data_IF_558972650834
#
_entry.id   IF_558972650834
#
_cell.length_a   1.000
_cell.length_b   1.000
_cell.length_c   1.000
_cell.angle_alpha   90.00
_cell.angle_beta   90.00
_cell.angle_gamma   90.00
#
_symmetry.space_group_name_H-M   'P 1'
#
loop_
_entity.id
_entity.type
_entity.pdbx_description
1 polymer ?
#
# COMPACT_ATOMS: atom_id res chain seq x y z
N UNK A 1 -10.99 17.29 7.29
CA UNK A 1 -9.99 17.71 8.29
C UNK A 1 -9.99 17.80 9.52
N UNK A 2 -9.68 16.95 10.09
CA UNK A 2 -10.24 17.12 11.95
C UNK A 2 -8.60 18.39 12.26
N UNK A 3 -9.65 18.63 13.49
CA UNK A 3 -8.78 20.01 14.42
C UNK A 3 -7.55 19.68 14.51
N UNK A 4 -7.34 18.55 15.18
CA UNK A 4 -6.42 17.54 15.42
C UNK A 4 -5.00 17.71 13.99
N UNK A 5 -5.50 17.07 13.18
CA UNK A 5 -4.72 17.11 12.10
C UNK A 5 -3.81 17.84 11.24
N UNK A 6 -5.16 19.26 11.50
CA UNK A 6 -4.65 20.32 10.78
C UNK A 6 -3.59 21.14 12.12
N UNK A 7 -3.67 20.74 13.29
CA UNK A 7 -2.47 21.01 14.48
C UNK A 7 -1.23 20.28 13.96
N UNK A 8 -1.58 18.81 13.78
CA UNK A 8 -0.18 18.35 13.42
C UNK A 8 0.39 18.66 12.24
N UNK A 9 -0.43 19.39 11.26
CA UNK A 9 0.46 20.00 10.04
C UNK A 9 0.88 21.14 10.12
N UNK A 10 0.37 22.12 11.04
CA UNK A 10 0.96 23.33 11.49
C UNK A 10 1.83 22.92 12.25
N UNK A 11 2.34 22.05 13.05
CA UNK A 11 3.54 22.00 13.65
C UNK A 11 4.59 21.04 12.83
N UNK A 12 4.38 20.20 11.77
CA UNK A 12 5.02 19.55 11.49
C UNK A 12 5.77 20.86 10.17
N UNK A 13 5.38 21.40 10.01
CA UNK A 13 5.69 23.38 9.50
C UNK A 13 6.48 24.07 10.40
N UNK A 14 6.59 23.76 11.44
CA UNK A 14 6.95 24.34 12.04
C UNK A 14 8.41 24.20 12.92
N UNK A 15 9.18 24.96 12.30
CA UNK A 15 11.17 24.68 13.04
C UNK A 15 11.01 24.21 14.75
N UNK A 16 10.84 24.43 15.34
CA UNK A 16 10.26 24.34 16.89
C UNK A 16 9.72 22.80 17.19
N UNK A 17 8.61 22.48 16.40
CA UNK A 17 8.08 21.66 16.86
C UNK A 17 7.92 20.46 15.95
N UNK A 18 8.58 20.71 14.34
CA UNK A 18 8.71 19.55 13.41
C UNK A 18 9.32 18.49 13.97
N UNK A 19 9.87 18.00 15.06
CA UNK A 19 10.41 16.55 15.41
C UNK A 19 9.53 16.01 16.23
N UNK A 20 8.61 17.18 17.10
CA UNK A 20 8.03 15.99 17.84
C UNK A 20 6.52 15.64 17.11
N UNK A 21 6.20 16.94 16.08
CA UNK A 21 4.99 16.62 15.46
C UNK A 21 5.36 15.21 14.23
N UNK A 22 6.81 14.83 14.23
CA UNK A 22 6.97 13.87 13.12
C UNK A 22 7.10 12.73 13.52
N UNK A 23 7.15 12.91 15.17
CA UNK A 23 7.44 11.41 15.82
C UNK A 23 5.89 10.70 16.14
N UNK A 24 5.05 12.09 16.22
CA UNK A 24 3.51 11.70 16.19
C UNK A 24 3.04 11.05 14.96
N UNK A 25 3.03 11.43 13.86
CA UNK A 25 2.79 11.11 12.34
C UNK A 25 3.28 9.40 12.32
N UNK A 26 4.34 9.39 12.61
CA UNK A 26 5.05 8.26 12.71
C UNK A 26 4.16 7.41 13.69
N UNK A 27 4.25 7.54 15.02
CA UNK A 27 3.16 6.93 15.58
C UNK A 27 1.72 6.18 15.07
N UNK A 28 1.50 7.35 14.32
CA UNK A 28 -0.22 7.51 14.33
C UNK A 28 -0.40 6.89 13.26
N UNK A 29 0.98 6.68 12.17
CA UNK A 29 0.42 5.84 10.48
C UNK A 29 1.28 4.61 10.43
N UNK A 30 2.51 4.69 10.68
CA UNK A 30 3.35 3.24 10.82
C UNK A 30 2.70 2.00 9.98
N UNK A 31 2.05 2.07 11.05
CA UNK A 31 1.37 0.31 10.93
C UNK A 31 0.61 0.18 10.12
N UNK A 32 -0.04 1.24 9.24
CA UNK A 32 -1.04 1.15 8.14
C UNK A 32 -0.25 1.52 6.84
N UNK A 33 0.84 2.70 7.21
CA UNK A 33 1.94 2.22 6.16
C UNK A 33 2.65 1.23 5.71
N UNK A 34 2.83 0.47 6.45
CA UNK A 34 3.57 -0.68 6.30
C UNK A 34 3.04 -1.43 6.01
N UNK A 35 1.84 -1.81 6.19
CA UNK A 35 0.75 -3.09 5.84
C UNK A 35 0.23 -2.63 4.67
N UNK A 36 0.06 -1.59 4.21
CA UNK A 36 -0.10 -1.12 2.77
C UNK A 36 0.83 -0.94 2.03
N UNK A 37 2.21 -0.88 2.36
CA UNK A 37 3.42 -1.47 1.48
C UNK A 37 3.78 -2.51 1.28
N UNK A 38 4.13 -3.34 2.72
CA UNK A 38 4.04 -4.79 2.46
C UNK A 38 2.95 -5.37 1.74
N UNK A 39 1.97 -5.26 1.77
CA UNK A 39 0.67 -6.07 0.47
C UNK A 39 1.00 -5.71 -1.12
N UNK A 40 1.47 -4.58 -1.08
CA UNK A 40 1.95 -4.13 -3.00
C UNK A 40 3.43 -4.86 -2.74
N UNK A 41 4.32 -4.78 -1.73
CA UNK A 41 5.61 -5.67 -2.25
C UNK A 41 5.62 -6.98 -2.22
N UNK A 42 5.34 -7.41 -1.00
CA UNK A 42 4.89 -8.39 -0.26
C UNK A 42 6.15 -9.24 -0.21
N UNK A 43 7.06 -8.39 0.44
CA UNK A 43 8.21 -8.87 1.49
C UNK A 43 8.70 -8.13 2.59
N UNK A 44 8.70 -8.67 3.83
CA UNK A 44 9.15 -7.92 4.98
C UNK A 44 10.35 -7.00 5.00
N UNK A 45 11.38 -7.61 4.46
CA UNK A 45 13.11 -6.47 4.44
C UNK A 45 12.33 -5.53 3.49
N UNK A 46 11.92 -5.47 2.04
CA UNK A 46 11.82 -4.31 1.14
C UNK A 46 10.67 -3.88 1.54
N UNK A 47 10.06 -4.05 2.49
CA UNK A 47 8.56 -3.31 3.14
C UNK A 47 9.30 -2.20 4.05
N UNK A 48 9.70 -2.69 5.06
CA UNK A 48 10.67 -1.66 6.23
C UNK A 48 11.63 -0.81 5.16
N UNK A 49 12.43 -1.35 4.52
CA UNK A 49 13.40 -0.11 3.46
C UNK A 49 12.58 0.96 2.69
N UNK A 50 11.34 0.33 2.22
CA UNK A 50 10.28 1.55 1.29
C UNK A 50 9.55 2.22 2.62
N UNK A 51 9.54 1.44 3.36
CA UNK A 51 8.79 2.65 4.94
C UNK A 51 9.62 3.78 5.20
N UNK A 52 10.94 3.55 5.50
CA UNK A 52 11.82 4.26 5.77
C UNK A 52 12.11 5.23 4.65
N UNK A 53 12.22 4.99 3.43
CA UNK A 53 12.13 6.14 2.52
C UNK A 53 11.12 6.86 2.26
N UNK A 54 9.55 6.48 2.41
CA UNK A 54 9.02 7.13 2.80
C UNK A 54 9.01 8.64 3.72
N UNK A 55 9.39 7.76 5.01
CA UNK A 55 9.10 8.86 6.19
C UNK A 55 10.61 9.99 5.63
N UNK A 56 11.82 9.41 5.19
CA UNK A 56 12.72 10.53 4.11
C UNK A 56 11.94 11.36 3.50
N UNK A 57 10.93 10.99 2.80
CA UNK A 57 10.67 11.79 1.88
C UNK A 57 9.27 12.89 2.31
N UNK A 58 8.54 12.05 3.41
CA UNK A 58 7.54 13.20 4.35
C UNK A 58 8.50 14.02 4.74
N UNK A 59 9.73 13.80 5.68
CA UNK A 59 10.28 14.72 6.19
C UNK A 59 10.64 15.77 5.50
N UNK A 60 11.75 15.42 3.80
CA UNK A 60 12.20 16.48 3.09
C UNK A 60 10.76 17.59 2.61
N UNK A 61 9.60 16.57 2.14
CA UNK A 61 8.69 16.84 1.32
C UNK A 61 7.54 18.01 2.45
N UNK A 62 7.49 17.59 3.73
CA UNK A 62 6.42 18.26 4.28
C UNK A 62 5.79 19.82 4.04
N UNK A 63 6.94 20.37 4.02
CA UNK A 63 6.62 22.44 3.58
C UNK A 63 5.52 22.55 2.40
N UNK A 64 6.12 21.47 1.39
CA UNK A 64 5.32 21.33 -0.06
C UNK A 64 3.85 21.07 0.19
N UNK A 65 3.24 20.31 1.15
CA UNK A 65 2.52 19.83 1.03
C UNK A 65 1.21 20.97 1.38
N UNK A 66 0.14 20.94 0.25
CA UNK A 66 -0.86 22.16 -0.46
C UNK A 66 -2.23 22.31 0.86
N UNK A 67 -2.24 20.90 1.47
CA UNK A 67 -3.36 20.64 2.29
C UNK A 67 -4.92 20.14 1.02
N UNK A 68 -4.15 20.33 -0.32
CA UNK A 68 -5.24 19.61 -1.00
C UNK A 68 -6.09 18.62 -1.13
N UNK A 69 -5.76 17.72 0.30
CA UNK A 69 -5.89 16.42 0.17
C UNK A 69 -5.73 16.22 1.86
N UNK A 70 -6.38 15.32 2.14
CA UNK A 70 -5.94 14.50 4.17
C UNK A 70 -4.16 14.22 3.43
N UNK A 71 -3.78 14.63 5.16
CA UNK A 71 -2.39 14.08 5.25
C UNK A 71 -2.59 12.22 4.89
N UNK A 72 -3.42 11.51 5.14
CA UNK A 72 -3.62 9.92 5.48
C UNK A 72 -3.27 10.49 3.62
N UNK A 73 -4.29 10.34 2.56
CA UNK A 73 -3.82 10.37 1.37
C UNK A 73 -2.73 11.21 0.89
N UNK A 74 -1.98 11.89 1.11
CA UNK A 74 -1.12 12.23 0.77
C UNK A 74 0.36 11.46 1.19
N UNK A 75 0.28 10.94 2.44
CA UNK A 75 1.36 9.44 2.92
C UNK A 75 0.78 8.51 2.33
N UNK A 76 -0.01 8.07 1.72
CA UNK A 76 -0.67 6.67 1.04
C UNK A 76 0.00 6.55 -0.62
N UNK A 77 -0.14 8.30 -0.93
CA UNK A 77 0.64 8.36 -2.57
C UNK A 77 1.65 8.44 -2.63
N UNK A 78 2.50 9.17 -1.69
CA UNK A 78 4.56 8.98 -1.23
C UNK A 78 4.35 7.28 -1.15
N UNK A 79 3.97 6.62 -0.28
CA UNK A 79 4.05 4.92 -0.09
C UNK A 79 3.39 4.08 -1.69
N UNK A 80 2.76 4.25 -2.15
CA UNK A 80 2.58 3.86 -3.36
C UNK A 80 3.45 4.22 -4.40
N UNK A 81 3.56 5.34 -4.65
CA UNK A 81 4.90 5.29 -5.25
C UNK A 81 5.55 4.93 -5.41
N UNK A 82 6.52 4.74 -3.60
CA UNK A 82 8.48 4.16 -3.42
C UNK A 82 7.69 3.14 -4.08
N UNK A 83 6.56 2.31 -3.41
CA UNK A 83 6.16 0.74 -3.60
C UNK A 83 6.25 0.53 -5.35
N UNK A 84 5.64 1.72 -5.84
CA UNK A 84 5.42 0.78 -7.67
C UNK A 84 6.50 1.14 -8.11
N UNK A 85 7.27 2.47 -7.72
CA UNK A 85 8.78 2.45 -8.53
C UNK A 85 9.97 1.30 -7.74
N UNK A 86 9.77 0.38 -6.66
CA UNK A 86 10.61 -0.25 -6.37
C UNK A 86 10.61 -1.91 -7.39
N UNK A 87 8.85 -1.89 -7.47
CA UNK A 87 8.56 -3.18 -7.96
C UNK A 87 9.23 -2.83 -9.74
N UNK A 88 8.95 -1.63 -10.47
CA UNK A 88 9.64 -1.00 -11.96
C UNK A 88 11.29 -1.35 -11.58
N UNK A 89 11.91 -1.18 -10.49
CA UNK A 89 13.20 -0.76 -10.33
C UNK A 89 13.31 -2.07 -10.56
N UNK A 90 12.98 -3.24 -9.37
CA UNK A 90 13.42 -5.11 -9.51
C UNK A 90 13.02 -5.62 -11.16
N UNK A 91 11.93 -5.34 -11.29
CA UNK A 91 11.77 -5.85 -12.99
C UNK A 91 12.49 -5.56 -14.00
N UNK A 92 13.55 -4.49 -13.91
CA UNK A 92 14.53 -4.42 -14.61
C UNK A 92 15.44 -4.77 -14.38
N UNK A 93 16.00 -4.84 -13.57
CA UNK A 93 17.26 -5.82 -12.99
C UNK A 93 17.20 -7.51 -13.19
N UNK A 94 16.00 -8.11 -12.85
CA UNK A 94 15.54 -9.20 -12.89
C UNK A 94 14.96 -9.73 -14.33
N UNK A 95 15.52 -10.29 -15.05
CA UNK A 95 14.62 -10.99 -16.64
C UNK A 95 13.74 -11.82 -16.16
N UNK A 96 12.68 -11.36 -15.01
CA UNK A 96 12.35 -12.56 -14.40
C UNK A 96 10.43 -12.19 -15.24
N UNK A 97 10.14 -13.66 -15.54
CA UNK A 97 8.68 -13.52 -15.83
C UNK A 97 7.45 -13.16 -14.96
N UNK A 98 6.73 -12.94 -15.80
CA UNK A 98 5.58 -12.53 -14.92
C UNK A 98 5.36 -14.20 -13.64
N UNK A 99 5.00 -15.19 -14.38
CA UNK A 99 4.96 -16.42 -13.57
C UNK A 99 6.11 -16.52 -12.14
N UNK A 100 7.25 -16.81 -12.08
CA UNK A 100 8.15 -16.79 -11.87
C UNK A 100 7.96 -15.07 -10.56
N UNK A 101 7.27 -14.31 -10.73
CA UNK A 101 7.18 -13.66 -9.96
C UNK A 101 6.33 -13.68 -9.30
N UNK A 102 4.85 -14.32 -9.68
CA UNK A 102 3.48 -14.98 -8.84
C UNK A 102 4.07 -16.33 -8.32
N UNK A 103 5.42 -16.76 -8.49
CA UNK A 103 5.85 -18.12 -8.03
C UNK A 103 6.50 -17.85 -6.46
N UNK A 104 7.47 -16.47 -6.75
CA UNK A 104 8.46 -15.90 -5.78
C UNK A 104 7.16 -15.45 -4.69
N UNK A 105 6.75 -14.70 -4.67
CA UNK A 105 5.24 -13.83 -4.19
C UNK A 105 4.64 -15.13 -3.40
N UNK A 106 4.45 -15.96 -3.80
CA UNK A 106 4.01 -17.56 -3.22
C UNK A 106 4.90 -18.12 -2.06
N UNK A 107 5.84 -18.22 -2.23
CA UNK A 107 7.20 -18.61 -1.63
C UNK A 107 7.58 -17.80 -0.30
N UNK A 108 7.50 -16.41 -0.64
CA UNK A 108 7.45 -15.38 0.37
C UNK A 108 6.47 -15.34 1.29
N UNK A 109 5.17 -15.31 0.48
CA UNK A 109 4.12 -15.70 1.45
C UNK A 109 4.29 -17.19 3.24
N UNK A 110 4.73 -18.02 1.91
CA UNK A 110 4.46 -19.63 2.90
C UNK A 110 5.29 -19.21 3.77
N UNK A 111 6.94 -18.46 3.36
CA UNK A 111 7.95 -18.38 4.63
C UNK A 111 7.94 -17.19 5.45
N UNK A 112 6.73 -16.72 5.36
CA UNK A 112 6.48 -15.40 6.06
C UNK A 112 5.85 -15.94 7.68
N UNK A 113 6.98 -15.59 8.89
CA UNK A 113 6.98 -15.63 9.92
C UNK A 113 5.36 -14.67 10.67
N UNK A 114 5.19 -13.96 9.99
CA UNK A 114 4.06 -13.04 10.74
C UNK A 114 3.06 -13.49 9.92
N UNK A 115 2.71 -14.38 9.13
CA UNK A 115 1.50 -14.79 8.54
C UNK A 115 0.88 -15.93 9.59
N UNK A 116 0.46 -15.44 10.55
CA UNK A 116 -0.52 -16.45 11.14
C UNK A 116 -2.12 -16.91 10.79
N UNK A 117 -2.24 -16.63 9.59
CA UNK A 117 -3.74 -16.81 9.28
C UNK A 117 -3.75 -18.35 9.02
N UNK A 118 -5.05 -18.31 9.09
CA UNK A 118 -5.74 -19.93 8.77
C UNK A 118 -6.21 -20.29 7.41
N UNK A 119 -6.44 -21.44 7.15
CA UNK A 119 -6.15 -21.67 5.83
C UNK A 119 -7.05 -21.07 4.85
N UNK A 120 -8.26 -20.44 5.33
CA UNK A 120 -9.16 -19.27 4.81
C UNK A 120 -8.54 -18.18 4.22
N UNK A 121 -7.75 -17.32 5.56
CA UNK A 121 -6.69 -16.40 5.45
C UNK A 121 -5.79 -16.61 4.19
N UNK A 122 -5.28 -17.96 4.10
CA UNK A 122 -3.78 -18.02 3.25
C UNK A 122 -4.45 -18.38 1.73
N UNK A 123 -5.76 -19.28 1.52
CA UNK A 123 -6.41 -19.20 0.12
C UNK A 123 -6.82 -17.37 0.06
N UNK A 124 -6.66 -16.76 0.80
CA UNK A 124 -7.39 -15.40 0.39
C UNK A 124 -6.52 -14.92 -0.24
N UNK A 125 -5.24 -14.86 0.54
CA UNK A 125 -3.89 -14.48 -0.01
C UNK A 125 -3.48 -14.59 -1.23
N UNK A 126 -3.21 -16.17 -1.70
CA UNK A 126 -2.97 -16.84 -2.52
C UNK A 126 -3.89 -16.34 -3.31
N UNK A 127 -4.99 -15.92 -3.53
CA UNK A 127 -5.96 -15.25 -4.64
C UNK A 127 -5.91 -14.04 -5.22
N UNK A 128 -5.22 -13.71 -3.91
CA UNK A 128 -5.07 -12.01 -4.09
C UNK A 128 -3.89 -11.25 -4.81
N UNK A 129 -2.70 -12.56 -4.69
CA UNK A 129 -1.45 -12.75 -5.54
C UNK A 129 -1.89 -12.96 -6.80
N UNK A 130 -2.76 -13.68 -6.85
CA UNK A 130 -2.61 -13.94 -8.43
C UNK A 130 -4.02 -12.85 -9.29
N UNK A 131 -3.49 -11.80 -8.92
CA UNK A 131 -4.68 -10.90 -9.14
C UNK A 131 -3.40 -9.85 -10.34
N UNK A 132 -4.15 -9.15 -11.21
CA UNK A 132 -2.85 -8.32 -11.63
C UNK A 132 -2.91 -7.85 -11.23
N UNK A 133 -1.39 -6.38 -11.36
CA UNK A 133 -0.62 -6.21 -10.40
C UNK A 133 -1.68 -4.71 -10.18
N UNK A 134 -2.57 -3.57 -11.40
CA UNK A 134 -3.30 -2.82 -11.22
C UNK A 134 -4.38 -3.20 -10.24
N UNK A 135 -5.38 -4.59 -10.22
CA UNK A 135 -6.19 -4.88 -9.85
C UNK A 135 -6.04 -5.53 -8.53
N UNK A 136 -5.02 -6.04 -7.52
CA UNK A 136 -4.42 -6.32 -6.92
C UNK A 136 -3.85 -5.06 -5.59
N UNK A 137 -3.49 -3.89 -6.41
CA UNK A 137 -3.17 -2.56 -5.93
C UNK A 137 -4.82 -2.29 -5.55
N UNK A 138 -5.50 -1.83 -6.28
CA UNK A 138 -7.22 -1.52 -6.02
C UNK A 138 -7.77 -2.40 -5.14
N UNK A 139 -8.35 -3.56 -5.11
CA UNK A 139 -8.10 -4.66 -4.22
C UNK A 139 -7.61 -4.32 -2.59
N UNK A 140 -6.44 -3.94 -2.40
CA UNK A 140 -5.75 -3.89 -1.17
C UNK A 140 -5.99 -2.47 -0.94
N UNK A 141 -5.97 -1.54 -1.40
CA UNK A 141 -6.78 -0.40 -0.72
C UNK A 141 -7.93 -0.12 -0.64
N UNK A 142 -9.18 -0.74 -1.36
CA UNK A 142 -10.58 -0.96 -1.01
C UNK A 142 -11.04 -1.58 0.31
N UNK A 143 -10.45 -2.77 0.14
CA UNK A 143 -10.59 -3.63 1.31
C UNK A 143 -9.99 -4.18 2.22
N UNK A 144 -8.89 -4.00 2.43
CA UNK A 144 -7.74 -3.53 3.53
C UNK A 144 -7.44 -2.55 4.12
N UNK A 145 -7.60 -1.56 3.23
CA UNK A 145 -7.37 -0.23 3.42
C UNK A 145 -8.24 1.08 3.63
N UNK A 146 -9.35 0.50 3.45
CA UNK A 146 -10.54 0.77 3.34
C UNK A 146 -10.72 2.45 2.89
N UNK A 147 -10.31 2.63 1.47
CA UNK A 147 -10.14 3.86 0.99
C UNK A 147 -11.49 4.13 0.07
N UNK A 148 -11.67 5.76 0.30
CA UNK A 148 -12.69 5.80 -0.39
C UNK A 148 -12.34 5.94 -2.21
N UNK A 149 -12.78 5.33 -3.10
CA UNK A 149 -12.31 5.69 -4.37
C UNK A 149 -11.81 7.28 -4.91
N UNK A 150 -12.62 8.53 -4.21
CA UNK A 150 -12.14 9.67 -4.55
C UNK A 150 -10.58 9.74 -4.05
N UNK A 151 -10.63 8.95 -3.14
CA UNK A 151 -8.56 9.13 -2.55
C UNK A 151 -7.99 8.40 -3.36
N UNK A 152 -8.52 7.00 -3.86
CA UNK A 152 -7.99 6.32 -4.59
C UNK A 152 -7.20 6.32 -5.84
N UNK A 153 -8.71 7.36 -6.37
CA UNK A 153 -8.17 8.10 -7.48
C UNK A 153 -7.19 9.58 -7.67
N UNK A 154 -6.86 10.16 -6.35
CA UNK A 154 -6.07 10.84 -6.25
C UNK A 154 -4.51 10.43 -6.08
N UNK A 155 -4.38 9.02 -5.62
CA UNK A 155 -3.05 8.27 -5.46
C UNK A 155 -2.97 8.01 -6.24
N UNK A 156 -3.89 6.71 -7.53
CA UNK A 156 -3.68 6.27 -8.62
C UNK A 156 -3.49 7.21 -9.82
N UNK A 157 -4.07 7.62 -9.91
CA UNK A 157 -4.43 8.88 -11.19
C UNK A 157 -5.49 8.38 -12.21
N UNK A 158 -6.43 7.50 -11.63
CA UNK A 158 -7.20 6.76 -12.17
C UNK A 158 -8.29 7.28 -11.84
N UNK A 159 -9.88 7.00 -12.67
CA UNK A 159 -11.12 7.52 -12.49
C UNK A 159 -11.48 6.87 -11.89
N UNK A 160 -12.55 7.17 -10.83
CA UNK A 160 -13.23 6.67 -9.89
C UNK A 160 -14.13 5.32 -10.47
N UNK A 161 -14.54 5.60 -11.83
CA UNK A 161 -15.31 4.71 -12.45
C UNK A 161 -14.77 3.68 -13.27
N UNK A 162 -12.82 3.51 -12.90
CA UNK A 162 -12.46 2.75 -13.58
C UNK A 162 -11.83 1.92 -12.71
N UNK A 163 -11.64 2.20 -11.05
CA UNK A 163 -10.91 1.97 -9.99
C UNK A 163 -12.62 1.02 -9.44
N UNK A 164 -14.03 1.49 -9.78
CA UNK A 164 -14.85 0.30 -9.26
C UNK A 164 -15.01 -0.42 -10.44
N UNK A 165 -14.32 -0.59 -11.60
CA UNK A 165 -14.52 -1.83 -12.68
C UNK A 165 -13.83 -2.49 -12.39
N UNK A 166 -12.60 -2.07 -11.80
CA UNK A 166 -11.28 -2.58 -11.19
C UNK A 166 -11.38 -3.33 -10.26
N UNK A 167 -12.29 -3.04 -9.35
CA UNK A 167 -12.31 -3.49 -8.14
C UNK A 167 -13.38 -4.72 -8.10
N UNK A 168 -14.30 -4.48 -9.20
CA UNK A 168 -15.50 -5.43 -9.39
C UNK A 168 -14.88 -6.54 -10.43
N UNK A 169 -13.77 -6.25 -10.98
CA UNK A 169 -13.37 -7.54 -11.34
C UNK A 169 -12.62 -8.00 -10.58
N UNK A 170 -11.94 -7.74 -9.91
CA UNK A 170 -11.07 -8.31 -9.00
C UNK A 170 -11.50 -9.50 -7.41
N UNK A 171 -12.63 -8.51 -7.31
CA UNK A 171 -13.35 -9.66 -6.19
C UNK A 171 -14.13 -10.49 -7.49
N UNK A 172 -14.61 -10.08 -8.37
CA UNK A 172 -14.97 -11.54 -9.05
C UNK A 172 -13.82 -12.53 -9.27
N UNK A 173 -12.73 -12.37 -9.44
CA UNK A 173 -11.63 -13.31 -9.62
C UNK A 173 -11.20 -13.68 -8.38
N UNK A 174 -10.85 -13.05 -7.53
CA UNK A 174 -10.86 -13.87 -5.99
C UNK A 174 -12.44 -14.96 -5.54
N UNK A 175 -13.65 -14.70 -5.72
CA UNK A 175 -14.16 -15.29 -5.18
C UNK A 175 -14.48 -16.85 -6.11
N UNK A 176 -13.95 -16.12 -7.04
CA UNK A 176 -13.96 -18.08 -8.35
C UNK A 176 -13.06 -18.64 -7.95
N UNK A 177 -11.61 -18.08 -7.13
CA UNK A 177 -10.64 -18.44 -7.06
C UNK A 177 -11.10 -19.42 -5.32
N UNK A 178 -11.47 -18.78 -4.53
CA UNK A 178 -12.01 -19.27 -3.15
C UNK A 178 -13.21 -20.59 -3.41
N UNK A 179 -13.71 -20.16 -4.17
CA UNK A 179 -14.72 -21.32 -4.98
C UNK A 179 -14.46 -22.59 -5.55
N UNK A 180 -12.50 -22.45 -5.93
CA UNK A 180 -11.98 -23.50 -6.41
C UNK A 180 -11.75 -24.59 -4.97
N UNK A 181 -12.27 -25.95 -5.55
CA UNK A 181 -11.49 -27.09 -4.12
C UNK A 181 -10.49 -26.92 -4.96
N UNK A 182 -9.23 -27.60 -3.66
CA UNK A 182 -7.80 -27.84 -3.35
C UNK A 182 -8.29 -29.22 -4.09
N UNK A 183 -7.57 -29.05 -5.69
CA UNK A 183 -7.00 -30.34 -6.40
C UNK A 183 -6.08 -30.92 -5.25
#
# INVERSE_FOLDING_TARGET
MDSSEKELIANLKSDGNREKAFKILVKTYQVRLYWHIRKIVMNHDDADDILQNVYIKVWKNVDSFREDSSLFTWLFRIATNESLSYLQQQRRHSVVSMNEISEYLVESLESDVYFEGDEIQKKLQLAIIQLPEKQRIVFNMKYFDEMKYEEMSEILKTSVGALKASFHFAVKKVEEFLKEEPK
#
